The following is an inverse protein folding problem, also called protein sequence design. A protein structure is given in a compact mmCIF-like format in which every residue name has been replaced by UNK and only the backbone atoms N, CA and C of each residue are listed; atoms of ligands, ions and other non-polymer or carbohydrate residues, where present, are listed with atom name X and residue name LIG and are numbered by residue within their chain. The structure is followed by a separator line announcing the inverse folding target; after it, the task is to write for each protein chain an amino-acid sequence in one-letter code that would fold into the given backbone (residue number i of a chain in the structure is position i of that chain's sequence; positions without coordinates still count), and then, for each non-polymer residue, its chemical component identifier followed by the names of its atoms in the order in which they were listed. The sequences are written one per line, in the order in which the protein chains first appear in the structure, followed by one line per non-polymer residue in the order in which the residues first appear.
data_IF_371622944796
#
_entry.id   IF_371622944796
#
_cell.length_a   1.000
_cell.length_b   1.000
_cell.length_c   1.000
_cell.angle_alpha   90.00
_cell.angle_beta   90.00
_cell.angle_gamma   90.00
#
_symmetry.space_group_name_H-M   'P 1'
#
loop_
_entity.id
_entity.type
_entity.pdbx_description
1 polymer ?
#
# COMPACT_ATOMS: atom_id res chain seq x y z
N UNK A 1 -1.00 51.47 94.10
CA UNK A 1 -0.48 50.31 94.29
C UNK A 1 -1.72 49.01 95.50
N UNK A 2 -2.24 48.45 94.79
CA UNK A 2 -3.05 47.56 95.78
C UNK A 2 -2.28 46.48 96.66
N UNK A 3 -2.47 45.92 97.80
CA UNK A 3 -1.99 45.33 98.76
C UNK A 3 -2.30 43.85 98.04
N UNK A 4 -1.12 43.38 97.96
CA UNK A 4 -1.21 41.81 98.03
C UNK A 4 -1.37 41.20 99.01
N UNK A 5 -2.53 40.48 99.15
CA UNK A 5 -3.17 40.04 100.34
C UNK A 5 -2.24 38.73 100.15
N UNK A 6 -1.53 38.19 101.41
CA UNK A 6 -0.66 36.90 101.57
C UNK A 6 -1.37 36.12 101.34
N UNK A 7 -3.15 35.39 101.90
CA UNK A 7 -3.87 34.90 101.65
C UNK A 7 -4.33 34.50 99.96
N UNK A 8 -4.06 35.17 99.13
CA UNK A 8 -4.27 34.96 97.52
C UNK A 8 -2.99 34.20 97.27
N UNK A 9 -1.57 34.58 97.27
CA UNK A 9 -0.51 33.81 96.99
C UNK A 9 -0.80 32.45 97.87
N UNK A 10 -0.87 32.25 98.72
CA UNK A 10 -0.72 31.01 99.20
C UNK A 10 -2.27 30.04 98.77
N UNK A 11 -3.08 30.72 98.18
CA UNK A 11 -4.48 29.53 97.53
C UNK A 11 -4.11 29.27 96.21
N UNK A 12 -3.05 30.12 95.74
CA UNK A 12 -2.90 29.93 94.11
C UNK A 12 -1.86 29.53 94.42
N UNK A 13 -0.89 29.39 95.53
CA UNK A 13 0.11 28.25 95.41
C UNK A 13 -0.44 26.73 95.47
N UNK A 14 -1.82 26.69 96.37
CA UNK A 14 -2.20 25.38 97.07
C UNK A 14 -3.34 24.88 95.56
N UNK A 15 -3.72 25.85 94.91
CA UNK A 15 -3.94 25.37 93.52
C UNK A 15 -3.25 25.01 92.34
N UNK A 16 -2.06 25.55 92.46
CA UNK A 16 -0.69 24.97 91.65
C UNK A 16 -0.08 24.06 92.04
N UNK A 17 -0.23 23.60 93.30
CA UNK A 17 0.52 21.99 93.66
C UNK A 17 -1.07 21.58 93.68
N UNK A 18 -2.10 21.62 93.65
CA UNK A 18 -3.20 20.64 93.72
C UNK A 18 -3.25 20.20 92.11
N UNK A 19 -2.99 21.34 91.02
CA UNK A 19 -2.99 21.01 89.78
C UNK A 19 -1.37 20.39 89.36
N UNK A 20 0.01 20.24 90.32
CA UNK A 20 0.86 19.69 90.31
C UNK A 20 1.01 18.38 90.21
N UNK A 21 0.15 18.16 91.35
CA UNK A 21 0.16 16.77 91.95
C UNK A 21 -0.55 15.93 91.13
N UNK A 22 -2.46 16.77 90.50
CA UNK A 22 -2.87 15.69 89.54
C UNK A 22 -2.03 15.31 88.47
N UNK A 23 -1.17 16.35 88.09
CA UNK A 23 -0.11 16.38 86.75
C UNK A 23 0.77 15.14 87.11
N UNK A 24 0.86 14.83 87.96
CA UNK A 24 2.39 14.17 88.51
C UNK A 24 1.41 12.68 88.53
N UNK A 25 0.63 12.95 88.78
CA UNK A 25 -0.25 10.96 88.80
C UNK A 25 -0.07 11.15 87.36
N UNK A 26 -0.32 11.17 86.14
CA UNK A 26 -0.55 11.06 85.13
C UNK A 26 1.19 11.17 84.46
N UNK A 27 1.98 12.04 84.45
CA UNK A 27 2.72 12.16 84.04
C UNK A 27 3.76 11.07 83.42
N UNK A 28 4.27 10.04 84.38
CA UNK A 28 4.74 7.98 84.28
C UNK A 28 3.52 7.35 83.21
N UNK A 29 2.57 7.89 83.21
CA UNK A 29 1.75 7.18 82.49
C UNK A 29 2.38 6.48 80.77
N UNK A 30 2.48 5.55 80.78
CA UNK A 30 2.69 5.09 78.98
C UNK A 30 1.97 5.55 78.03
N UNK A 31 0.65 6.04 78.51
CA UNK A 31 -0.47 6.10 77.34
C UNK A 31 -0.19 7.96 77.29
N UNK A 32 0.50 8.55 77.82
CA UNK A 32 1.02 10.03 76.96
C UNK A 32 2.13 10.25 76.60
N UNK A 33 2.58 9.01 75.89
CA UNK A 33 3.88 9.24 75.04
C UNK A 33 3.80 7.80 73.70
N UNK A 34 2.86 6.78 74.23
CA UNK A 34 2.86 5.70 73.17
C UNK A 34 1.47 5.55 72.81
N UNK A 35 0.23 5.85 73.11
CA UNK A 35 -0.77 6.71 72.26
C UNK A 35 -0.82 7.93 71.28
N UNK A 36 -1.31 7.80 69.90
CA UNK A 36 -1.17 8.71 68.93
C UNK A 36 -1.89 10.07 69.56
N UNK A 37 -1.25 11.38 69.09
CA UNK A 37 -1.89 12.45 69.53
C UNK A 37 -3.62 12.23 68.75
N UNK A 38 -4.25 12.86 68.97
CA UNK A 38 -5.44 12.79 68.17
C UNK A 38 -5.14 13.85 66.47
N UNK A 39 -4.60 14.98 66.51
CA UNK A 39 -3.93 15.12 65.55
C UNK A 39 -3.21 14.07 64.19
N UNK A 40 -1.97 13.48 65.56
CA UNK A 40 -1.52 12.21 64.14
C UNK A 40 -2.67 11.08 64.11
N UNK A 41 -3.57 10.93 64.56
CA UNK A 41 -4.87 10.00 64.46
C UNK A 41 -5.58 10.29 63.35
N UNK A 42 -5.71 11.68 63.48
CA UNK A 42 -6.84 12.37 61.99
C UNK A 42 -5.07 11.99 60.90
N UNK A 43 -4.44 12.38 61.21
CA UNK A 43 -3.18 12.29 59.89
C UNK A 43 -3.44 11.18 59.05
N UNK A 44 -3.13 10.03 60.23
CA UNK A 44 -2.81 8.46 60.22
C UNK A 44 -4.25 7.97 59.21
N UNK A 45 -5.58 8.48 59.67
CA UNK A 45 -6.85 8.31 59.23
C UNK A 45 -6.77 8.86 57.74
N UNK A 46 -6.51 10.23 57.34
CA UNK A 46 -6.31 11.11 56.11
C UNK A 46 -5.74 10.12 55.47
N UNK A 47 -4.43 9.48 55.21
CA UNK A 47 -3.62 8.54 54.89
C UNK A 47 -3.80 7.42 54.46
N UNK A 48 -4.48 6.48 55.18
CA UNK A 48 -5.27 5.01 54.91
C UNK A 48 -6.36 5.50 54.16
N UNK A 49 -7.06 6.58 53.74
CA UNK A 49 -7.94 7.17 53.12
C UNK A 49 -7.61 7.43 51.01
N UNK A 50 -6.50 8.10 51.51
CA UNK A 50 -5.64 8.47 50.44
C UNK A 50 -5.32 7.16 50.07
N UNK A 51 -4.53 6.37 50.77
CA UNK A 51 -3.98 4.93 49.99
C UNK A 51 -5.47 3.83 48.86
N UNK A 52 -6.15 3.62 50.31
CA UNK A 52 -7.40 3.12 50.02
C UNK A 52 -7.77 3.42 48.49
N UNK A 53 -8.26 4.85 48.22
CA UNK A 53 -8.35 5.94 46.95
C UNK A 53 -7.76 5.50 45.89
N UNK A 54 -6.52 5.23 45.80
CA UNK A 54 -5.31 5.04 45.18
C UNK A 54 -4.96 3.51 44.96
N UNK A 55 -5.33 3.04 45.35
CA UNK A 55 -5.74 1.20 45.47
C UNK A 55 -6.64 0.86 44.57
N UNK A 56 -7.69 1.56 44.70
CA UNK A 56 -9.18 1.41 43.92
C UNK A 56 -8.48 2.08 42.78
N UNK A 57 -8.73 3.17 42.64
CA UNK A 57 -7.86 3.91 41.21
C UNK A 57 -6.94 2.98 40.08
N UNK A 58 -5.83 2.10 41.30
CA UNK A 58 -5.03 1.48 40.19
C UNK A 58 -5.55 0.14 40.04
N UNK A 59 -6.73 -0.38 40.48
CA UNK A 59 -7.13 -1.37 40.39
C UNK A 59 -8.21 -1.33 39.33
N UNK A 60 -8.59 -0.26 39.14
CA UNK A 60 -9.43 0.30 38.14
C UNK A 60 -8.74 0.26 36.77
N UNK A 61 -7.96 0.75 36.84
CA UNK A 61 -6.35 1.18 35.66
C UNK A 61 -6.43 0.23 35.38
N UNK A 62 -5.99 -0.82 35.82
CA UNK A 62 -5.87 -2.68 35.82
C UNK A 62 -6.34 -2.92 34.83
N UNK A 63 -7.87 -3.19 35.91
CA UNK A 63 -8.95 -3.74 34.82
C UNK A 63 -9.27 -3.38 33.60
N UNK A 64 -9.16 -2.03 33.25
CA UNK A 64 -9.38 -1.51 31.91
C UNK A 64 -8.05 -1.65 30.86
N UNK A 65 -6.77 -1.72 31.45
CA UNK A 65 -5.70 -2.04 31.06
C UNK A 65 -5.95 -3.50 30.30
N UNK A 66 -6.11 -4.17 31.16
CA UNK A 66 -6.31 -5.59 30.96
C UNK A 66 -7.53 -6.18 29.36
N UNK A 67 -8.72 -5.18 29.82
CA UNK A 67 -9.62 -5.40 29.20
C UNK A 67 -9.53 -4.51 27.74
N UNK A 68 -8.68 -3.58 28.12
CA UNK A 68 -8.48 -2.95 26.40
C UNK A 68 -7.34 -3.47 25.68
N UNK A 69 -6.50 -4.46 26.27
CA UNK A 69 -5.64 -5.72 25.90
C UNK A 69 -6.14 -6.54 25.06
N UNK A 70 -7.13 -7.05 25.72
CA UNK A 70 -8.32 -7.94 25.34
C UNK A 70 -8.94 -7.86 24.30
N UNK A 71 -9.42 -6.42 24.18
CA UNK A 71 -10.25 -6.25 22.80
C UNK A 71 -9.37 -6.03 21.50
N UNK A 72 -7.99 -5.03 21.75
CA UNK A 72 -7.44 -5.27 21.10
C UNK A 72 -6.78 -6.53 20.18
N UNK A 73 -6.22 -7.72 21.32
CA UNK A 73 -5.88 -8.50 20.77
C UNK A 73 -6.92 -9.70 20.15
N UNK A 74 -8.11 -9.42 19.93
CA UNK A 74 -9.19 -9.93 19.59
C UNK A 74 -9.73 -9.13 18.09
N UNK A 75 -9.77 -8.08 17.99
CA UNK A 75 -9.72 -7.09 16.62
C UNK A 75 -8.45 -7.68 15.88
N UNK A 76 -7.32 -7.98 16.66
CA UNK A 76 -6.42 -8.10 15.38
C UNK A 76 -6.19 -9.39 14.82
N UNK A 77 -6.73 -10.36 15.91
CA UNK A 77 -6.75 -11.82 15.46
C UNK A 77 -7.90 -11.97 14.42
N UNK A 78 -9.10 -11.52 14.50
CA UNK A 78 -10.54 -11.21 13.57
C UNK A 78 -9.40 -10.59 11.99
N UNK A 79 -9.06 -9.80 12.24
CA UNK A 79 -7.82 -9.03 11.53
C UNK A 79 -7.33 -10.21 10.06
N UNK A 80 -6.19 -10.28 10.95
CA UNK A 80 -5.67 -11.81 10.58
C UNK A 80 -6.16 -12.87 9.76
N UNK A 81 -7.27 -13.53 10.09
CA UNK A 81 -7.94 -14.21 10.18
C UNK A 81 -9.42 -14.19 8.58
N UNK A 82 -9.17 -12.69 8.65
CA UNK A 82 -10.41 -11.89 7.47
C UNK A 82 -9.03 -11.91 6.26
N UNK A 83 -7.41 -11.73 6.81
CA UNK A 83 -7.01 -11.38 5.46
C UNK A 83 -6.55 -13.13 4.90
N UNK A 84 -6.35 -13.96 6.11
CA UNK A 84 -6.13 -14.97 5.47
C UNK A 84 -6.71 -16.26 4.51
N UNK A 85 -8.46 -15.75 4.97
CA UNK A 85 -10.04 -16.24 4.35
C UNK A 85 -9.31 -15.41 2.59
N UNK A 86 -9.20 -14.08 3.11
CA UNK A 86 -9.21 -13.30 1.79
C UNK A 86 -7.73 -13.76 0.66
N UNK A 87 -6.57 -14.31 1.20
CA UNK A 87 -5.41 -15.16 0.86
C UNK A 87 -5.99 -16.33 0.20
N UNK A 88 -6.24 -17.28 0.93
CA UNK A 88 -7.12 -18.26 -0.01
C UNK A 88 -7.63 -18.35 -0.64
N UNK A 89 -8.89 -17.35 -0.74
CA UNK A 89 -10.11 -17.20 -1.92
C UNK A 89 -9.28 -16.62 -3.18
N UNK A 90 -7.97 -15.42 -2.78
CA UNK A 90 -7.30 -14.94 -4.37
C UNK A 90 -6.31 -16.27 -4.79
N UNK A 91 -5.75 -17.67 -3.71
CA UNK A 91 -5.41 -18.50 -4.65
C UNK A 91 -5.98 -19.48 -5.27
N UNK A 92 -7.22 -19.39 -4.55
CA UNK A 92 -8.28 -20.49 -5.24
C UNK A 92 -8.52 -20.25 -6.26
N UNK A 93 -8.86 -18.76 -6.43
CA UNK A 93 -9.22 -18.00 -7.62
C UNK A 93 -8.08 -18.01 -8.84
N UNK A 94 -6.40 -17.90 -8.36
CA UNK A 94 -5.53 -17.82 -9.20
C UNK A 94 -5.24 -19.41 -9.59
N UNK A 95 -5.84 -20.66 -8.97
CA UNK A 95 -5.46 -22.29 -9.44
C UNK A 95 -6.78 -21.57 -10.38
N UNK A 96 -7.72 -21.51 -9.84
CA UNK A 96 -8.84 -21.51 -11.02
C UNK A 96 -8.66 -21.02 -12.20
N UNK A 97 -8.42 -20.00 -12.46
CA UNK A 97 -7.96 -19.16 -13.53
C UNK A 97 -7.31 -20.31 -14.48
N UNK A 98 -6.07 -20.49 -13.70
CA UNK A 98 -4.83 -21.41 -14.35
C UNK A 98 -5.51 -22.82 -14.73
N UNK A 99 -6.68 -23.16 -14.57
CA UNK A 99 -7.23 -24.72 -14.68
C UNK A 99 -8.45 -24.45 -16.00
N UNK A 100 -8.59 -23.21 -15.77
CA UNK A 100 -9.58 -22.93 -17.38
C UNK A 100 -8.32 -22.23 -18.33
N UNK A 101 -7.04 -21.91 -18.37
CA UNK A 101 -6.28 -21.69 -19.11
C UNK A 101 -5.56 -22.70 -19.66
N UNK A 102 -5.71 -24.11 -18.74
CA UNK A 102 -4.53 -25.09 -18.96
C UNK A 102 -6.28 -26.13 -19.50
N UNK A 103 -6.81 -25.82 -19.66
CA UNK A 103 -8.31 -26.86 -20.64
C UNK A 103 -7.96 -26.38 -22.04
N UNK A 104 -7.76 -27.69 -23.09
CA UNK A 104 -7.76 -27.65 -24.16
C UNK A 104 -8.45 -26.71 -24.86
N UNK A 105 -10.10 -26.71 -24.57
CA UNK A 105 -11.08 -26.18 -24.93
C UNK A 105 -10.93 -24.41 -24.95
N UNK A 106 -10.94 -24.30 -23.78
CA UNK A 106 -10.69 -22.72 -23.71
C UNK A 106 -9.49 -21.87 -23.96
N UNK A 107 -8.68 -22.60 -24.53
CA UNK A 107 -7.20 -22.43 -25.09
C UNK A 107 -7.39 -22.12 -26.80
N UNK A 108 -8.23 -22.74 -26.96
CA UNK A 108 -8.80 -22.84 -28.52
C UNK A 108 -9.41 -21.66 -28.69
N UNK A 109 -10.70 -21.74 -28.16
CA UNK A 109 -11.61 -20.58 -27.91
C UNK A 109 -11.13 -19.29 -27.65
N UNK A 110 -10.44 -19.25 -26.92
CA UNK A 110 -9.74 -17.70 -26.58
C UNK A 110 -8.72 -17.58 -27.69
N UNK A 111 -7.92 -18.03 -28.59
CA UNK A 111 -6.68 -17.97 -29.90
C UNK A 111 -8.00 -17.83 -30.80
N UNK A 112 -9.06 -18.46 -31.35
CA UNK A 112 -9.89 -17.95 -32.24
C UNK A 112 -10.47 -16.90 -32.34
N UNK A 113 -10.84 -16.19 -30.65
CA UNK A 113 -11.32 -14.74 -30.43
C UNK A 113 -10.91 -13.86 -30.40
N UNK A 114 -9.46 -13.93 -30.20
CA UNK A 114 -8.09 -12.57 -30.44
C UNK A 114 -7.54 -12.83 -31.61
N UNK A 115 -7.62 -13.72 -32.82
CA UNK A 115 -7.37 -14.01 -33.91
C UNK A 115 -8.94 -12.78 -34.77
N UNK A 116 -10.19 -13.76 -34.51
CA UNK A 116 -11.17 -13.09 -34.70
C UNK A 116 -11.28 -11.24 -33.81
N UNK A 117 -10.91 -11.06 -33.10
CA UNK A 117 -10.96 -9.43 -32.91
C UNK A 117 -10.08 -8.80 -33.55
N UNK A 118 -8.74 -9.24 -33.47
CA UNK A 118 -7.39 -8.36 -33.84
C UNK A 118 -7.72 -8.33 -35.55
N UNK A 119 -8.59 -9.49 -36.12
CA UNK A 119 -8.30 -9.36 -37.79
C UNK A 119 -9.60 -8.48 -38.04
N UNK A 120 -10.80 -8.03 -37.36
CA UNK A 120 -11.85 -7.00 -37.24
C UNK A 120 -11.30 -5.45 -36.85
N UNK A 121 -10.22 -5.65 -35.97
CA UNK A 121 -9.85 -4.17 -35.62
C UNK A 121 -8.58 -4.20 -36.24
N UNK A 122 -7.75 -4.82 -37.11
CA UNK A 122 -7.08 -4.18 -38.80
C UNK A 122 -7.49 -4.29 -39.51
N UNK A 123 -8.73 -4.44 -39.99
CA UNK A 123 -9.76 -4.33 -41.14
C UNK A 123 -10.63 -2.82 -40.41
N UNK A 124 -10.97 -2.43 -39.64
CA UNK A 124 -11.10 -1.00 -39.66
C UNK A 124 -10.03 -0.16 -39.26
N UNK A 125 -9.10 -0.33 -38.99
CA UNK A 125 -7.94 0.55 -39.52
C UNK A 125 -7.83 0.61 -40.82
N UNK A 126 -7.54 -0.47 -41.58
CA UNK A 126 -7.63 -0.96 -43.29
C UNK A 126 -8.81 0.41 -43.60
N UNK A 127 -9.89 0.18 -43.29
CA UNK A 127 -11.29 0.72 -43.69
C UNK A 127 -11.11 2.25 -43.55
N UNK A 128 -10.53 2.43 -42.47
CA UNK A 128 -10.16 3.89 -42.08
C UNK A 128 -9.45 4.94 -42.99
N UNK A 129 -8.05 4.18 -43.02
CA UNK A 129 -7.07 4.40 -44.24
C UNK A 129 -7.51 4.66 -45.48
N UNK A 130 -8.65 3.84 -46.12
CA UNK A 130 -8.96 3.61 -47.32
C UNK A 130 -10.05 5.21 -47.54
N UNK A 131 -10.94 5.09 -46.48
CA UNK A 131 -11.97 6.44 -46.25
C UNK A 131 -11.37 7.48 -46.27
N UNK A 132 -10.34 7.65 -45.44
CA UNK A 132 -9.73 9.03 -45.55
C UNK A 132 -8.66 9.37 -46.64
N UNK A 133 -7.95 8.17 -47.37
CA UNK A 133 -7.06 8.33 -48.58
C UNK A 133 -8.48 9.15 -49.43
N UNK A 134 -9.27 8.00 -49.95
CA UNK A 134 -10.48 8.62 -50.66
C UNK A 134 -10.76 10.52 -50.53
N UNK A 135 -11.03 10.41 -49.50
CA UNK A 135 -11.79 12.21 -48.98
C UNK A 135 -10.02 13.18 -49.42
N UNK A 136 -9.25 12.37 -48.99
CA UNK A 136 -7.26 13.14 -49.37
C UNK A 136 -7.65 13.31 -50.60
N UNK A 137 -7.64 12.58 -51.74
CA UNK A 137 -7.92 12.65 -53.02
C UNK A 137 -8.89 13.40 -53.43
N UNK A 138 -10.36 13.51 -53.24
CA UNK A 138 -11.27 14.38 -53.68
C UNK A 138 -11.03 16.41 -52.82
N UNK A 139 -9.81 16.12 -51.86
CA UNK A 139 -9.65 17.68 -51.69
C UNK A 139 -8.36 18.09 -51.99
N UNK A 140 -7.82 17.38 -53.34
CA UNK A 140 -6.49 17.84 -53.99
C UNK A 140 -7.10 18.87 -54.89
N UNK A 141 -8.18 18.70 -55.12
CA UNK A 141 -8.71 19.75 -56.68
C UNK A 141 -8.99 21.15 -55.84
N UNK A 142 -9.11 21.33 -54.60
CA UNK A 142 -9.26 23.19 -54.14
C UNK A 142 -8.43 23.01 -53.20
N UNK A 143 -7.61 24.16 -52.83
CA UNK A 143 -7.11 24.79 -51.63
C UNK A 143 -7.75 26.13 -50.67
N UNK A 144 -7.48 25.98 -49.70
CA UNK A 144 -7.09 26.50 -48.65
C UNK A 144 -8.52 27.33 -47.54
N UNK A 145 -8.02 27.13 -46.76
CA UNK A 145 -8.69 27.41 -45.36
C UNK A 145 -8.33 26.59 -44.33
N UNK A 146 -8.63 27.03 -42.82
CA UNK A 146 -9.15 26.68 -41.16
C UNK A 146 -9.69 25.16 -41.60
N UNK A 147 -10.48 24.64 -42.66
CA UNK A 147 -10.89 23.37 -42.63
C UNK A 147 -9.34 22.68 -42.65
N UNK A 148 -8.18 22.70 -42.36
CA UNK A 148 -7.03 21.83 -42.68
C UNK A 148 -6.53 20.63 -42.38
N UNK A 149 -7.61 19.23 -43.60
CA UNK A 149 -7.62 18.08 -43.37
C UNK A 149 -5.92 17.49 -43.12
N UNK A 150 -5.19 18.04 -42.83
CA UNK A 150 -3.62 17.32 -42.23
C UNK A 150 -3.43 17.35 -40.78
N UNK A 151 -4.36 18.55 -40.22
CA UNK A 151 -4.31 18.82 -38.53
C UNK A 151 -5.25 17.39 -38.07
N UNK A 152 -6.53 16.86 -38.53
CA UNK A 152 -7.14 15.65 -38.53
C UNK A 152 -6.40 14.44 -38.83
N UNK A 153 -5.90 14.32 -39.84
CA UNK A 153 -5.07 13.03 -39.83
C UNK A 153 -4.41 12.62 -39.52
N UNK A 154 -3.13 13.62 -38.97
CA UNK A 154 -2.12 13.92 -37.84
C UNK A 154 -2.63 13.02 -36.72
N UNK A 155 -3.67 13.26 -36.41
CA UNK A 155 -4.44 12.44 -34.99
C UNK A 155 -4.97 11.23 -35.76
N UNK A 156 -5.58 10.81 -36.56
CA UNK A 156 -6.49 10.00 -37.55
C UNK A 156 -5.28 8.61 -37.54
N UNK A 157 -3.90 9.22 -38.21
CA UNK A 157 -2.74 8.29 -38.42
C UNK A 157 -2.01 8.03 -37.09
N UNK A 158 -2.19 8.89 -35.91
CA UNK A 158 -1.65 8.43 -34.73
C UNK A 158 -2.50 7.30 -34.19
N UNK A 159 -3.69 7.54 -34.07
CA UNK A 159 -4.62 6.69 -33.54
C UNK A 159 -4.19 5.29 -34.27
N UNK A 160 -4.28 5.41 -35.63
CA UNK A 160 -4.05 3.73 -36.93
C UNK A 160 -3.05 3.05 -36.10
N UNK A 161 -2.01 3.82 -36.22
CA UNK A 161 -0.69 3.37 -35.45
C UNK A 161 -0.64 3.04 -33.70
N UNK A 162 -1.33 3.76 -32.98
CA UNK A 162 -1.54 3.20 -31.90
C UNK A 162 -2.24 1.85 -31.95
N UNK A 163 -3.42 2.00 -32.19
CA UNK A 163 -4.23 0.86 -32.78
C UNK A 163 -2.98 -0.49 -33.10
N UNK A 164 -2.45 -0.45 -33.82
CA UNK A 164 -1.41 -1.45 -34.38
C UNK A 164 -0.77 -1.70 -33.27
N UNK A 165 0.21 -0.77 -32.18
CA UNK A 165 0.97 -1.64 -31.70
C UNK A 165 0.58 -1.89 -30.51
N UNK A 166 -0.91 -1.91 -29.49
CA UNK A 166 -1.80 -2.55 -29.09
C UNK A 166 -2.14 -3.84 -29.61
N UNK A 167 -2.32 -4.16 -30.50
CA UNK A 167 -2.98 -5.27 -31.91
C UNK A 167 -1.21 -5.94 -31.15
N UNK A 168 -0.58 -5.75 -31.89
CA UNK A 168 1.31 -6.65 -31.72
C UNK A 168 1.11 -6.48 -30.43
N UNK A 169 1.19 -6.20 -29.22
CA UNK A 169 1.22 -6.08 -28.04
C UNK A 169 0.55 -7.62 -27.61
N UNK A 170 -0.79 -7.31 -27.87
CA UNK A 170 -1.79 -8.37 -27.04
C UNK A 170 -1.00 -9.55 -28.16
N UNK A 171 -0.96 -9.72 -29.45
CA UNK A 171 -0.61 -10.90 -30.30
C UNK A 171 0.94 -11.57 -29.42
N UNK A 172 2.02 -10.63 -29.41
CA UNK A 172 3.17 -11.09 -29.33
C UNK A 172 3.16 -12.12 -27.12
N UNK A 173 2.51 -11.02 -26.44
CA UNK A 173 2.18 -11.97 -25.49
C UNK A 173 1.68 -13.48 -25.00
N UNK A 174 0.61 -13.66 -25.72
CA UNK A 174 -0.07 -14.67 -26.27
C UNK A 174 0.71 -15.82 -27.24
N UNK A 175 1.77 -15.09 -28.37
CA UNK A 175 2.25 -16.04 -28.95
C UNK A 175 2.95 -17.03 -28.27
N UNK A 176 3.71 -15.79 -27.16
CA UNK A 176 5.02 -16.44 -26.27
C UNK A 176 4.25 -17.50 -25.48
N UNK A 177 3.43 -17.82 -24.89
CA UNK A 177 3.10 -18.35 -23.94
C UNK A 177 2.70 -20.00 -25.11
N UNK A 178 2.49 -20.18 -25.82
CA UNK A 178 2.34 -21.44 -27.15
C UNK A 178 4.11 -21.71 -27.70
N UNK A 179 4.73 -21.66 -27.74
CA UNK A 179 6.43 -21.83 -28.24
C UNK A 179 6.39 -21.42 -29.28
N UNK A 180 4.75 -20.68 -30.63
CA UNK A 180 5.73 -20.67 -31.76
C UNK A 180 6.17 -19.57 -32.18
N UNK A 181 7.62 -19.33 -31.73
CA UNK A 181 8.24 -18.30 -31.80
C UNK A 181 8.99 -18.11 -33.01
N UNK A 182 8.24 -18.47 -34.48
CA UNK A 182 8.95 -18.65 -35.87
C UNK A 182 8.84 -17.26 -36.02
N UNK A 183 7.73 -16.05 -35.53
CA UNK A 183 8.01 -14.92 -36.13
C UNK A 183 7.91 -13.42 -35.07
N UNK A 184 8.95 -14.05 -33.73
CA UNK A 184 9.61 -13.27 -33.16
C UNK A 184 10.66 -12.26 -33.74
N UNK A 185 10.99 -12.07 -34.62
CA UNK A 185 11.79 -11.12 -35.87
C UNK A 185 10.72 -10.34 -36.59
N UNK A 186 9.83 -10.95 -37.08
CA UNK A 186 8.88 -10.31 -37.71
C UNK A 186 7.59 -9.19 -37.31
N UNK A 187 7.84 -9.63 -35.43
CA UNK A 187 6.70 -8.85 -34.89
C UNK A 187 7.91 -7.53 -34.59
N UNK A 188 8.87 -7.82 -34.33
CA UNK A 188 9.82 -6.88 -33.51
C UNK A 188 10.22 -6.14 -34.90
N UNK A 189 10.46 -5.75 -36.30
CA UNK A 189 10.34 -5.65 -37.59
C UNK A 189 8.77 -4.86 -37.62
N UNK A 190 8.07 -5.11 -37.63
CA UNK A 190 6.54 -4.34 -37.85
C UNK A 190 6.86 -3.39 -36.52
N UNK A 191 6.74 -3.58 -35.29
CA UNK A 191 7.36 -2.57 -33.99
C UNK A 191 7.70 -1.50 -34.45
N UNK A 192 9.72 -2.28 -34.81
CA UNK A 192 9.82 -0.63 -34.97
C UNK A 192 9.75 0.12 -36.24
N UNK A 193 9.47 -0.48 -37.64
CA UNK A 193 8.76 -0.14 -38.70
C UNK A 193 7.26 0.99 -38.08
N UNK A 194 6.40 0.78 -37.26
CA UNK A 194 5.34 1.32 -36.42
C UNK A 194 5.70 3.14 -35.48
N UNK A 195 6.65 1.95 -35.16
CA UNK A 195 7.73 3.45 -34.20
C UNK A 195 8.47 4.29 -35.06
N UNK A 196 9.18 4.13 -35.88
CA UNK A 196 9.69 4.95 -36.87
C UNK A 196 8.37 5.71 -37.20
N UNK A 197 7.76 5.46 -38.22
CA UNK A 197 6.63 6.12 -38.87
C UNK A 197 6.19 7.06 -37.59
N UNK A 198 5.99 6.63 -36.57
CA UNK A 198 5.53 7.87 -35.54
C UNK A 198 6.36 8.80 -35.19
N UNK A 199 7.50 8.60 -34.97
CA UNK A 199 8.53 9.28 -34.34
C UNK A 199 8.50 10.11 -35.91
N UNK A 200 9.11 9.91 -36.69
CA UNK A 200 8.67 10.30 -38.61
C UNK A 200 7.42 11.30 -38.48
N UNK A 201 6.33 10.87 -38.57
CA UNK A 201 5.43 12.00 -38.29
C UNK A 201 5.77 13.08 -37.43
N UNK A 202 5.74 12.82 -36.22
CA UNK A 202 5.62 13.95 -35.19
C UNK A 202 7.17 14.67 -35.16
N UNK A 203 8.27 14.39 -35.84
CA UNK A 203 9.28 14.89 -35.74
C UNK A 203 8.88 15.60 -37.30
N UNK A 204 8.58 15.46 -38.35
CA UNK A 204 8.83 15.71 -39.29
C UNK A 204 8.40 17.33 -39.59
N UNK A 205 7.06 17.95 -39.24
CA UNK A 205 7.43 19.24 -39.42
C UNK A 205 8.61 20.10 -38.91
N UNK A 206 8.85 19.58 -37.88
CA UNK A 206 9.86 20.44 -37.20
C UNK A 206 11.34 19.89 -37.46
N UNK A 207 11.00 18.84 -38.25
CA UNK A 207 12.85 18.89 -39.27
C UNK A 207 12.89 19.08 -40.76
N UNK A 208 11.72 19.41 -41.12
CA UNK A 208 11.73 20.08 -42.15
C UNK A 208 11.91 21.64 -41.86
N UNK A 209 11.63 22.59 -41.02
CA UNK A 209 11.74 23.47 -40.42
C UNK A 209 12.89 23.94 -39.71
N UNK A 210 14.02 22.67 -40.64
CA UNK A 210 14.96 23.01 -39.26
C UNK A 210 15.32 23.03 -37.75
N UNK A 211 14.09 22.92 -37.35
CA UNK A 211 14.06 22.89 -35.93
C UNK A 211 14.26 21.77 -34.97
N UNK A 212 15.37 21.28 -34.98
CA UNK A 212 15.89 20.37 -34.67
C UNK A 212 15.79 20.06 -33.03
N UNK A 213 15.49 21.06 -32.20
CA UNK A 213 15.08 21.04 -30.59
C UNK A 213 13.90 20.77 -30.92
N UNK A 214 13.20 21.02 -31.30
CA UNK A 214 11.34 20.74 -31.17
C UNK A 214 11.22 19.35 -32.20
N UNK A 215 11.91 19.14 -33.20
CA UNK A 215 11.76 18.02 -33.68
C UNK A 215 12.42 16.84 -31.90
N UNK A 216 13.22 16.93 -31.70
CA UNK A 216 14.22 16.23 -30.54
C UNK A 216 12.58 15.91 -29.50
N UNK A 217 11.79 17.03 -28.69
CA UNK A 217 11.30 17.25 -28.10
C UNK A 217 9.62 16.28 -28.71
N UNK A 218 9.08 16.97 -29.71
CA UNK A 218 8.14 15.48 -30.22
C UNK A 218 8.57 14.26 -30.24
N UNK A 219 9.69 13.72 -30.47
CA UNK A 219 10.22 12.49 -30.54
C UNK A 219 9.87 11.49 -29.16
N UNK A 220 10.27 12.60 -28.02
CA UNK A 220 10.23 11.95 -26.32
C UNK A 220 8.91 11.13 -26.41
N UNK A 221 7.54 11.61 -26.53
CA UNK A 221 6.36 10.88 -25.97
C UNK A 221 6.55 9.16 -27.14
N UNK A 222 6.16 9.47 -28.24
CA UNK A 222 6.54 8.04 -29.07
C UNK A 222 7.33 6.97 -28.56
N UNK A 223 9.10 7.61 -28.27
CA UNK A 223 9.66 6.59 -27.72
C UNK A 223 9.53 6.14 -26.29
N UNK A 224 8.80 7.11 -25.56
CA UNK A 224 8.87 6.65 -24.23
C UNK A 224 7.49 5.65 -24.07
N UNK A 225 6.44 5.33 -25.36
CA UNK A 225 5.94 4.26 -25.58
C UNK A 225 6.58 3.09 -25.72
N UNK A 226 7.29 3.04 -26.91
CA UNK A 226 8.55 2.08 -27.40
C UNK A 226 8.93 1.65 -26.06
N UNK A 227 9.67 2.17 -25.22
CA UNK A 227 10.26 1.49 -23.89
C UNK A 227 9.44 1.58 -23.24
N UNK A 228 8.77 2.01 -23.25
CA UNK A 228 7.48 0.87 -21.95
C UNK A 228 6.55 -0.53 -22.84
N UNK A 229 6.60 -0.81 -24.07
CA UNK A 229 6.49 -1.71 -24.77
C UNK A 229 7.06 -2.35 -24.02
N UNK A 230 8.17 -2.70 -24.91
CA UNK A 230 9.68 -3.17 -24.73
C UNK A 230 9.85 -4.04 -23.35
N UNK A 231 9.83 -3.08 -22.29
CA UNK A 231 9.79 -2.90 -20.72
C UNK A 231 8.48 -3.62 -20.49
N UNK A 232 8.02 -3.81 -21.25
CA UNK A 232 6.21 -4.72 -20.38
C UNK A 232 6.20 -5.92 -21.13
N UNK A 233 6.38 -6.47 -22.34
CA UNK A 233 6.87 -7.56 -22.90
C UNK A 233 8.15 -8.57 -21.82
N UNK A 234 9.17 -7.96 -21.55
CA UNK A 234 10.55 -8.40 -21.42
C UNK A 234 9.80 -8.93 -19.54
N UNK A 235 9.00 -7.89 -18.74
CA UNK A 235 8.15 -8.23 -17.61
C UNK A 235 7.37 -9.53 -17.60
N UNK A 236 6.42 -9.01 -18.47
CA UNK A 236 5.10 -10.20 -18.76
C UNK A 236 6.12 -11.42 -18.67
N UNK A 237 7.22 -11.72 -19.99
CA UNK A 237 7.49 -12.73 -20.30
C UNK A 237 8.39 -13.57 -18.95
N UNK A 238 8.94 -12.35 -17.79
CA UNK A 238 9.45 -13.29 -16.03
C UNK A 238 8.10 -13.38 -15.50
N UNK A 239 6.98 -12.85 -15.76
CA UNK A 239 5.69 -13.26 -14.75
C UNK A 239 5.41 -14.54 -15.02
N UNK A 240 5.35 -14.44 -16.68
CA UNK A 240 4.85 -15.55 -16.87
C UNK A 240 5.59 -17.06 -16.20
N UNK A 241 7.22 -17.12 -16.65
CA UNK A 241 7.82 -17.86 -16.03
C UNK A 241 8.24 -18.49 -14.39
N UNK A 242 8.02 -17.41 -13.56
CA UNK A 242 7.69 -17.23 -12.48
C UNK A 242 6.44 -17.93 -12.05
N UNK A 243 5.37 -17.87 -12.41
CA UNK A 243 3.78 -17.84 -12.57
C UNK A 243 4.24 -19.66 -12.53
N UNK A 244 4.61 -20.53 -13.77
CA UNK A 244 5.13 -21.38 -14.38
C UNK A 244 5.91 -22.38 -12.81
N UNK A 245 6.84 -21.86 -12.90
CA UNK A 245 7.63 -22.42 -12.10
C UNK A 245 7.22 -22.64 -10.64
N UNK A 246 6.57 -21.35 -9.73
CA UNK A 246 5.49 -21.07 -8.86
C UNK A 246 4.61 -22.59 -8.42
N UNK A 247 3.66 -22.55 -9.92
CA UNK A 247 2.64 -23.60 -9.94
C UNK A 247 3.49 -25.00 -9.85
N UNK A 248 4.42 -25.19 -10.65
CA UNK A 248 4.85 -26.75 -10.69
C UNK A 248 5.71 -26.94 -9.15
N UNK A 249 6.23 -26.09 -8.25
CA UNK A 249 6.50 -25.93 -7.54
C UNK A 249 5.25 -26.36 -5.91
N UNK A 250 3.69 -25.93 -6.35
CA UNK A 250 3.04 -25.79 -5.55
C UNK A 250 2.46 -27.49 -5.73
N UNK A 251 2.39 -27.76 -7.19
CA UNK A 251 1.65 -29.10 -8.07
C UNK A 251 2.74 -30.32 -7.28
N UNK A 252 4.13 -29.88 -6.95
CA UNK A 252 4.83 -30.85 -6.29
C UNK A 252 5.56 -30.83 -4.87
N UNK A 253 5.05 -30.25 -4.28
CA UNK A 253 4.89 -29.86 -3.39
C UNK A 253 3.97 -29.06 -2.45
N UNK A 254 2.67 -29.49 -2.22
CA UNK A 254 0.88 -28.82 -1.85
C UNK A 254 1.48 -28.26 0.05
N UNK A 255 1.87 -28.75 0.47
CA UNK A 255 2.41 -28.80 2.06
C UNK A 255 3.54 -28.11 2.45
N UNK A 256 4.73 -27.15 1.16
CA UNK A 256 6.03 -26.72 1.39
C UNK A 256 6.25 -25.50 1.48
N UNK A 257 6.50 -24.70 2.41
CA UNK A 257 7.12 -23.64 1.48
C UNK A 257 7.94 -23.61 0.99
N UNK A 258 8.16 -22.09 -0.11
CA UNK A 258 9.05 -22.43 -1.20
C UNK A 258 10.29 -22.12 -0.28
N UNK A 259 11.71 -22.67 -0.53
CA UNK A 259 12.81 -22.17 0.11
C UNK A 259 13.05 -21.06 -0.63
N UNK A 260 13.33 -19.72 0.31
CA UNK A 260 13.85 -18.47 -0.28
C UNK A 260 15.22 -18.53 -0.34
N UNK A 261 15.77 -18.79 -0.91
CA UNK A 261 16.87 -18.97 -1.68
C UNK A 261 17.95 -17.88 -1.02
N UNK A 262 18.69 -18.32 0.22
CA UNK A 262 20.08 -17.26 0.63
C UNK A 262 20.79 -16.62 -0.54
N UNK A 263 19.87 -15.03 -0.38
CA UNK A 263 20.67 -14.34 -1.62
C UNK A 263 21.99 -13.56 -0.91
N UNK A 264 22.24 -14.61 -0.13
CA UNK A 264 23.37 -13.32 0.99
C UNK A 264 24.63 -13.62 1.36
N UNK A 265 25.20 -15.12 1.31
CA UNK A 265 26.16 -15.74 1.51
C UNK A 265 27.47 -16.25 0.61
N UNK A 266 27.62 -15.51 -0.95
CA UNK A 266 28.05 -15.37 -1.75
C UNK A 266 29.31 -14.50 -1.99
N UNK A 267 29.44 -14.02 -1.34
CA UNK A 267 30.01 -12.35 -1.21
C UNK A 267 31.36 -12.35 -0.28
N UNK A 268 31.90 -13.07 0.36
CA UNK A 268 33.51 -12.91 0.91
C UNK A 268 34.17 -14.57 0.88
N UNK A 269 35.05 -14.97 -0.06
CA UNK A 269 35.67 -15.87 -0.40
C UNK A 269 36.57 -15.77 -2.04
N UNK A 270 36.89 -15.28 -2.02
CA UNK A 270 38.09 -14.78 -3.71
C UNK A 270 39.09 -13.73 -3.76
#
# INVERSE_FOLDING_TARGET
MPEEHPFDDVTQLAQRVERARGRMAYQFDPALTEVLAEDELEAERELAERIRTQDRGQRWKYAQAVSAAADRARQTKEAIEKADIRDLLMARKAIASQRRESSPHAQLASLYRHRAWSLRALAGVVIAGMLWSAVNVQHNIAPDGVTDPLYWFSYLVEAMISVCLVIIMIGTTKLAEWGVLNSRTQVVTAEIVLLALTVGLNTYPHVRDARWFDAGVHAVAPMMIGVALLTHNAASARYSQAITRATEHIRENPDRPRPMHDTLLGAQRG
#
